data_IF_254378747085
#
_entry.id   IF_254378747085
#
_cell.length_a   1.000
_cell.length_b   1.000
_cell.length_c   1.000
_cell.angle_alpha   90.00
_cell.angle_beta   90.00
_cell.angle_gamma   90.00
#
_symmetry.space_group_name_H-M   'P 1'
#
loop_
_entity.id
_entity.type
_entity.pdbx_description
1 polymer ?
#
# COMPACT_ATOMS: atom_id res chain seq x y z
N UNK A 1 18.85 9.33 10.24
CA UNK A 1 18.15 11.03 9.51
C UNK A 1 16.89 11.18 9.60
N UNK A 2 16.23 12.20 10.48
CA UNK A 2 14.99 12.46 11.33
C UNK A 2 14.66 13.50 10.16
N UNK A 3 13.68 12.73 8.96
CA UNK A 3 12.87 13.46 7.99
C UNK A 3 12.07 14.54 8.71
N UNK A 4 11.30 14.90 9.62
CA UNK A 4 10.59 15.23 10.20
C UNK A 4 9.22 15.04 10.03
N UNK A 5 9.02 14.06 9.47
CA UNK A 5 8.08 13.64 8.88
C UNK A 5 7.38 12.20 9.51
N UNK A 6 6.05 12.34 9.77
CA UNK A 6 5.63 11.19 10.60
C UNK A 6 4.72 10.00 9.85
N UNK A 7 4.78 9.99 8.29
CA UNK A 7 3.99 9.57 7.15
C UNK A 7 4.48 9.95 6.03
N UNK A 8 4.09 8.65 4.98
CA UNK A 8 4.58 8.63 3.70
C UNK A 8 3.69 8.18 2.55
N UNK A 9 3.56 8.66 1.48
CA UNK A 9 2.54 8.40 0.51
C UNK A 9 2.83 7.06 0.08
N UNK A 10 1.76 5.85 -0.37
CA UNK A 10 1.49 5.16 -1.35
C UNK A 10 1.08 5.68 -2.72
N UNK A 11 1.48 5.89 -3.57
CA UNK A 11 0.56 5.97 -4.51
C UNK A 11 0.62 4.81 -5.73
N UNK A 12 -0.09 4.13 -6.50
CA UNK A 12 -1.11 3.50 -6.87
C UNK A 12 -2.37 3.32 -8.05
N UNK A 13 -2.59 2.78 -8.64
CA UNK A 13 -3.67 2.13 -9.92
C UNK A 13 -4.60 1.69 -9.19
N UNK A 14 -6.09 1.82 -9.68
CA UNK A 14 -6.97 1.08 -9.65
C UNK A 14 -6.32 -0.67 -10.07
N UNK A 15 -5.62 -0.68 -10.61
CA UNK A 15 -5.06 -2.35 -11.16
C UNK A 15 -4.42 -2.90 -10.23
N UNK A 16 -3.56 -1.76 -9.32
CA UNK A 16 -3.04 -2.78 -8.45
C UNK A 16 -3.61 -2.88 -7.30
N UNK A 17 -4.73 -2.10 -6.87
CA UNK A 17 -5.64 -2.31 -5.72
C UNK A 17 -6.25 -3.04 -5.25
N UNK A 18 -6.63 -3.40 -6.97
CA UNK A 18 -7.81 -4.81 -7.19
C UNK A 18 -7.21 -6.08 -6.94
N UNK A 19 -6.00 -5.78 -7.41
CA UNK A 19 -5.17 -7.11 -7.22
C UNK A 19 -4.27 -7.60 -6.04
N UNK A 20 -3.47 -6.50 -5.83
CA UNK A 20 -2.99 -6.58 -4.45
C UNK A 20 -2.75 -6.50 -2.72
N UNK A 21 -4.22 -5.82 -3.02
CA UNK A 21 -5.27 -5.69 -1.73
C UNK A 21 -5.80 -6.79 -1.56
N UNK A 22 -6.33 -7.55 -2.32
CA UNK A 22 -7.28 -8.53 -2.41
C UNK A 22 -7.19 -9.51 -1.48
N UNK A 23 -6.56 -9.54 -0.70
CA UNK A 23 -6.09 -10.32 0.02
C UNK A 23 -5.85 -9.29 1.72
N UNK A 24 -5.81 -8.51 1.58
CA UNK A 24 -5.77 -7.25 2.78
C UNK A 24 -6.67 -7.23 3.84
N UNK A 25 -6.03 -7.49 5.12
CA UNK A 25 -7.37 -7.18 6.13
C UNK A 25 -7.66 -8.44 6.54
N UNK A 26 -7.31 -9.79 5.93
CA UNK A 26 -7.23 -11.24 5.98
C UNK A 26 -7.12 -11.40 7.22
N UNK A 27 -6.68 -11.10 8.17
CA UNK A 27 -6.33 -11.41 9.70
C UNK A 27 -7.54 -10.92 10.39
N UNK A 28 -8.46 -9.85 10.35
CA UNK A 28 -9.27 -9.58 10.69
C UNK A 28 -10.60 -9.65 10.06
N UNK A 29 -11.00 -10.25 8.72
CA UNK A 29 -11.91 -10.39 7.94
C UNK A 29 -12.94 -11.85 8.25
N UNK A 30 -13.54 -11.91 9.06
CA UNK A 30 -14.50 -13.32 9.40
C UNK A 30 -14.85 -14.15 8.40
N UNK A 31 -14.67 -13.70 6.73
CA UNK A 31 -14.30 -14.77 5.56
C UNK A 31 -13.07 -15.85 5.62
N UNK A 32 -12.28 -15.41 5.68
CA UNK A 32 -11.20 -16.03 5.83
C UNK A 32 -10.72 -16.63 7.10
N UNK A 33 -10.86 -16.04 8.46
CA UNK A 33 -10.97 -16.79 9.42
C UNK A 33 -11.82 -17.41 9.84
N UNK A 34 -13.72 -17.48 9.19
CA UNK A 34 -14.67 -17.93 9.29
C UNK A 34 -14.56 -18.95 8.42
N UNK A 35 -13.54 -19.54 7.43
CA UNK A 35 -13.24 -20.14 6.36
C UNK A 35 -14.38 -20.55 5.62
N UNK A 36 -14.94 -19.03 5.40
CA UNK A 36 -16.04 -19.01 4.39
C UNK A 36 -16.01 -18.94 3.29
N UNK A 37 -16.01 -20.06 1.58
CA UNK A 37 -15.12 -19.70 0.82
C UNK A 37 -15.87 -19.28 -0.43
N UNK A 38 -16.86 -19.24 -0.18
CA UNK A 38 -17.70 -18.03 -0.85
C UNK A 38 -17.59 -16.61 -0.91
N UNK A 39 -17.37 -16.40 0.33
CA UNK A 39 -16.66 -15.18 0.27
C UNK A 39 -15.11 -14.93 0.22
N UNK A 40 -14.31 -15.74 0.07
CA UNK A 40 -13.01 -16.02 0.18
C UNK A 40 -12.95 -15.98 -1.68
N UNK A 41 -13.78 -16.80 -2.31
CA UNK A 41 -13.97 -16.64 -3.93
C UNK A 41 -14.38 -15.35 -4.71
N UNK A 42 -15.08 -14.58 -3.56
CA UNK A 42 -15.55 -13.20 -3.85
C UNK A 42 -14.37 -12.33 -3.99
N UNK A 43 -12.97 -12.72 -3.49
CA UNK A 43 -11.68 -11.85 -3.32
C UNK A 43 -10.73 -11.52 -4.78
N UNK A 44 -11.20 -12.62 -5.74
CA UNK A 44 -9.94 -13.13 -6.80
C UNK A 44 -11.11 -12.98 -7.93
N UNK A 45 -12.37 -11.91 -7.84
CA UNK A 45 -12.84 -11.84 -9.00
C UNK A 45 -12.82 -9.97 -9.27
N UNK A 46 -12.53 -10.41 -10.64
CA UNK A 46 -12.35 -8.60 -11.40
C UNK A 46 -13.25 -7.99 -10.58
N UNK A 47 -12.65 -6.49 -10.02
CA UNK A 47 -12.60 -5.72 -9.49
C UNK A 47 -11.79 -5.40 -7.67
N UNK A 48 -12.25 -4.71 -6.92
CA UNK A 48 -11.46 -4.55 -5.57
C UNK A 48 -11.94 -5.22 -4.55
N UNK A 49 -12.04 -6.07 -3.72
CA UNK A 49 -12.79 -6.66 -2.95
C UNK A 49 -13.65 -5.32 -2.04
N UNK A 50 -15.02 -5.49 -1.71
CA UNK A 50 -15.86 -4.89 -0.90
C UNK A 50 -14.78 -4.08 0.50
N UNK A 51 -14.49 -4.39 1.23
CA UNK A 51 -13.36 -3.74 2.26
C UNK A 51 -12.65 -2.78 1.75
N UNK A 52 -11.63 -3.01 0.51
CA UNK A 52 -10.89 -2.24 -0.37
C UNK A 52 -11.27 -1.44 -0.68
N UNK A 53 -12.64 -1.31 -1.45
CA UNK A 53 -13.92 -0.80 -2.08
C UNK A 53 -14.07 0.63 -0.95
N UNK A 54 -14.92 -0.04 0.28
CA UNK A 54 -14.94 0.81 1.23
C UNK A 54 -14.24 1.80 2.14
N UNK A 55 -12.82 1.39 1.71
CA UNK A 55 -11.89 1.95 2.12
C UNK A 55 -11.29 2.86 1.50
N UNK A 56 -11.47 3.05 0.00
CA UNK A 56 -11.12 4.06 -0.88
C UNK A 56 -12.54 5.37 -0.97
N UNK A 57 -13.48 4.69 -0.36
CA UNK A 57 -15.06 5.46 -0.14
C UNK A 57 -14.97 6.44 1.32
N UNK A 58 -14.14 5.85 2.01
CA UNK A 58 -14.50 6.11 3.45
C UNK A 58 -12.99 6.85 4.03
N UNK A 59 -12.28 5.80 3.89
CA UNK A 59 -11.10 5.95 4.44
C UNK A 59 -10.48 7.62 4.58
N UNK A 60 -10.17 7.72 5.68
CA UNK A 60 -9.87 9.21 5.94
C UNK A 60 -8.49 9.45 5.11
N UNK A 61 -7.40 8.37 5.10
CA UNK A 61 -6.11 8.85 4.57
C UNK A 61 -5.91 8.52 2.74
N UNK A 62 -7.44 8.17 2.29
CA UNK A 62 -7.77 7.44 0.80
C UNK A 62 -7.61 8.93 -0.16
N UNK A 63 -7.10 8.68 -0.89
CA UNK A 63 -7.15 10.02 -1.79
C UNK A 63 -7.38 9.25 -3.41
N UNK A 64 -8.63 9.30 -4.28
CA UNK A 64 -8.83 8.68 -5.71
C UNK A 64 -9.11 10.04 -6.38
N UNK A 65 -8.07 9.94 -7.61
CA UNK A 65 -8.62 10.94 -8.71
C UNK A 65 -8.41 10.02 -9.82
N UNK A 66 -8.73 11.31 -11.45
CA UNK A 66 -8.44 10.70 -12.57
C UNK A 66 -7.45 11.33 -13.26
N UNK A 67 -6.67 12.02 -12.47
CA UNK A 67 -6.01 12.72 -13.73
C UNK A 67 -4.55 13.47 -12.17
N UNK A 68 -3.02 12.67 -12.63
CA UNK A 68 -2.13 13.87 -11.40
C UNK A 68 -2.38 14.51 -10.52
N UNK A 69 -2.77 16.03 -10.78
CA UNK A 69 -2.93 17.06 -10.66
C UNK A 69 -4.20 17.05 -9.13
N UNK A 70 -5.01 16.55 -9.98
CA UNK A 70 -6.32 16.27 -8.76
C UNK A 70 -6.04 15.15 -7.30
N UNK A 71 -5.01 14.35 -7.80
CA UNK A 71 -4.45 13.05 -6.82
C UNK A 71 -3.60 14.02 -5.53
N UNK A 72 -2.15 15.19 -6.82
CA UNK A 72 -1.79 15.99 -5.67
C UNK A 72 -2.69 17.07 -4.52
N UNK A 73 -3.80 17.40 -5.03
CA UNK A 73 -4.52 18.61 -4.69
C UNK A 73 -4.99 17.74 -3.14
N UNK A 74 -5.65 16.53 -3.39
CA UNK A 74 -6.18 15.95 -2.53
C UNK A 74 -5.21 15.10 -1.14
N UNK A 75 -4.36 14.99 -2.14
CA UNK A 75 -3.06 14.44 -1.00
C UNK A 75 -2.78 15.72 0.06
N UNK A 76 -2.19 17.06 -0.55
CA UNK A 76 -1.85 17.81 0.15
C UNK A 76 -3.04 18.53 1.15
N UNK A 77 -4.30 18.42 0.79
CA UNK A 77 -5.13 18.64 1.19
C UNK A 77 -5.71 17.72 2.88
N UNK A 78 -5.48 16.92 2.65
CA UNK A 78 -4.83 15.69 4.16
C UNK A 78 -3.63 16.40 5.08
N UNK A 79 -3.21 16.88 4.25
CA UNK A 79 -1.89 17.63 5.82
C UNK A 79 -1.92 19.31 6.07
N UNK A 80 -0.86 19.74 6.56
CA UNK A 80 -1.70 20.77 7.18
C UNK A 80 -0.74 21.96 6.44
N UNK A 81 0.49 21.73 5.50
CA UNK A 81 1.28 21.67 4.53
C UNK A 81 1.40 21.11 3.72
N UNK A 82 1.14 21.99 2.08
CA UNK A 82 1.22 21.28 0.82
C UNK A 82 2.63 21.16 0.67
N UNK A 83 3.13 19.87 1.01
CA UNK A 83 4.18 19.04 0.43
C UNK A 83 4.68 18.43 -0.79
N UNK A 84 3.72 18.41 -0.96
CA UNK A 84 3.74 17.45 -2.52
C UNK A 84 3.63 18.46 -3.69
N UNK A 85 5.18 18.90 -4.51
CA UNK A 85 5.24 19.40 -5.37
C UNK A 85 4.59 18.85 -6.71
N UNK A 86 3.68 18.93 -7.08
CA UNK A 86 3.27 18.00 -8.38
C UNK A 86 4.26 17.85 -9.40
N UNK A 87 4.85 18.98 -10.10
CA UNK A 87 5.90 19.01 -11.15
C UNK A 87 7.30 17.73 -10.80
N UNK A 88 7.23 17.71 -8.96
CA UNK A 88 8.32 16.82 -8.56
C UNK A 88 7.68 15.31 -9.14
N UNK A 89 6.32 15.31 -8.63
CA UNK A 89 5.76 13.72 -8.38
C UNK A 89 5.58 13.30 -9.80
N UNK A 90 5.17 14.03 -10.87
CA UNK A 90 4.92 13.70 -12.38
C UNK A 90 6.10 13.46 -12.85
N UNK A 91 7.58 14.12 -12.56
CA UNK A 91 8.66 13.43 -12.95
C UNK A 91 9.42 12.47 -12.40
N UNK A 92 9.15 12.04 -11.25
CA UNK A 92 9.47 10.63 -10.84
C UNK A 92 8.66 9.99 -11.23
N UNK A 93 7.20 9.91 -10.97
CA UNK A 93 6.30 9.16 -12.04
C UNK A 93 6.81 8.60 -13.35
N UNK A 94 6.59 9.58 -14.31
CA UNK A 94 7.30 9.52 -15.45
C UNK A 94 8.65 8.55 -15.77
N UNK A 95 9.39 8.78 -14.70
CA UNK A 95 11.17 8.45 -14.06
C UNK A 95 10.69 6.55 -14.54
N UNK A 96 9.85 6.64 -13.64
CA UNK A 96 9.60 4.78 -13.30
C UNK A 96 9.19 4.47 -14.80
N UNK A 97 7.99 5.12 -14.58
CA UNK A 97 6.89 4.73 -16.05
C UNK A 97 7.80 4.43 -17.04
N UNK A 98 8.77 5.61 -17.53
CA UNK A 98 9.83 4.56 -18.74
C UNK A 98 10.44 3.35 -18.31
N UNK A 99 10.77 2.83 -17.00
CA UNK A 99 11.87 1.91 -16.87
C UNK A 99 10.83 0.97 -16.79
N UNK A 100 9.38 0.63 -16.76
CA UNK A 100 8.21 -0.37 -16.98
C UNK A 100 8.44 -1.61 -18.48
N UNK A 101 8.73 -0.26 -19.13
CA UNK A 101 9.12 -0.96 -20.72
C UNK A 101 10.80 -1.23 -21.20
N UNK A 102 11.46 -0.72 -20.18
CA UNK A 102 12.95 -0.97 -20.40
C UNK A 102 12.97 -2.81 -19.76
N UNK A 103 13.66 -3.91 -20.57
CA UNK A 103 14.26 -5.03 -20.56
C UNK A 103 15.64 -5.21 -19.72
N UNK A 104 16.25 -3.88 -19.39
CA UNK A 104 17.30 -3.64 -19.37
C UNK A 104 17.38 -2.87 -17.42
N UNK A 105 16.23 -2.61 -17.25
CA UNK A 105 16.12 -1.58 -15.89
C UNK A 105 16.81 -2.14 -15.32
N UNK A 106 17.68 -1.12 -14.15
CA UNK A 106 17.99 -1.13 -12.65
C UNK A 106 17.11 -0.58 -11.58
N UNK A 107 15.96 0.26 -11.81
CA UNK A 107 15.01 0.26 -10.86
C UNK A 107 14.57 -1.14 -10.05
N UNK A 108 14.83 -0.95 -8.96
CA UNK A 108 14.96 -1.94 -7.88
C UNK A 108 13.10 -2.32 -8.17
N UNK A 109 12.13 -1.75 -7.94
CA UNK A 109 10.55 -1.90 -7.80
C UNK A 109 10.38 -2.46 -9.01
N UNK A 110 11.25 -1.85 -9.65
CA UNK A 110 10.48 -2.35 -11.12
C UNK A 110 10.97 -3.75 -11.42
N UNK A 111 12.28 -4.06 -11.22
CA UNK A 111 12.77 -5.17 -11.37
C UNK A 111 12.01 -6.21 -9.94
N UNK A 112 11.95 -5.71 -9.36
CA UNK A 112 11.04 -6.58 -8.74
C UNK A 112 9.40 -7.05 -8.78
N UNK A 113 8.78 -6.55 -9.04
CA UNK A 113 7.50 -6.34 -10.26
C UNK A 113 7.57 -7.68 -10.95
N UNK A 114 8.65 -7.60 -12.25
CA UNK A 114 9.37 -8.60 -13.35
C UNK A 114 9.07 -9.71 -12.45
N UNK A 115 10.48 -9.91 -11.26
CA UNK A 115 10.81 -11.13 -11.24
C UNK A 115 9.56 -12.15 -10.14
N UNK A 116 8.67 -11.03 -9.36
CA UNK A 116 7.51 -11.58 -8.71
C UNK A 116 6.35 -12.26 -9.88
N UNK A 117 6.60 -11.94 -11.01
CA UNK A 117 5.53 -12.32 -11.66
C UNK A 117 6.01 -13.99 -12.72
N UNK A 118 7.64 -14.10 -12.23
CA UNK A 118 7.97 -14.95 -12.45
C UNK A 118 7.32 -16.44 -11.98
N UNK A 119 6.78 -16.01 -10.92
CA UNK A 119 5.96 -16.92 -10.10
C UNK A 119 4.67 -17.27 -10.29
N UNK A 120 4.26 -18.71 -10.62
CA UNK A 120 3.09 -19.24 -10.89
C UNK A 120 1.95 -18.15 -9.96
N UNK A 121 2.07 -18.73 -8.81
CA UNK A 121 1.29 -18.39 -7.53
C UNK A 121 1.18 -16.82 -7.31
N UNK A 122 2.46 -15.88 -7.14
CA UNK A 122 2.65 -14.49 -7.21
C UNK A 122 1.52 -13.58 -8.76
N UNK A 123 2.30 -14.15 -10.18
CA UNK A 123 1.07 -13.93 -11.16
C UNK A 123 -0.38 -13.86 -10.86
N UNK A 124 -0.73 -15.14 -10.29
CA UNK A 124 -2.16 -15.40 -9.89
C UNK A 124 -2.75 -14.26 -8.76
N UNK A 125 -2.39 -14.74 -7.89
CA UNK A 125 -2.84 -14.13 -6.53
C UNK A 125 -2.71 -12.92 -5.61
N UNK A 126 -1.49 -12.33 -6.49
CA UNK A 126 -0.98 -11.21 -5.23
C UNK A 126 -0.09 -9.87 -6.52
N UNK A 127 0.00 -10.13 -7.19
CA UNK A 127 1.14 -9.01 -8.26
C UNK A 127 0.33 -8.55 -9.80
N UNK A 128 0.28 -7.20 -9.47
CA UNK A 128 -1.00 -7.29 -10.87
C UNK A 128 0.20 -6.75 -11.98
N UNK A 129 -0.71 -6.69 -13.24
CA UNK A 129 0.26 -7.04 -14.04
C UNK A 129 1.11 -5.85 -14.79
N UNK A 130 2.40 -5.18 -15.16
CA UNK A 130 3.54 -4.67 -15.29
C UNK A 130 2.46 -3.48 -16.01
N UNK A 131 2.68 -2.15 -15.92
CA UNK A 131 1.89 -1.27 -16.55
C UNK A 131 2.49 0.10 -15.67
N UNK A 132 2.31 1.26 -16.55
CA UNK A 132 2.53 2.15 -16.38
C UNK A 132 1.80 3.04 -15.34
N UNK A 133 1.92 4.05 -14.29
CA UNK A 133 0.66 4.48 -13.04
C UNK A 133 0.07 5.47 -14.28
N UNK A 134 0.58 6.41 -14.97
CA UNK A 134 -0.05 7.04 -15.78
C UNK A 134 -0.86 6.46 -16.54
N UNK A 135 -1.32 5.11 -16.64
CA UNK A 135 -1.94 4.50 -18.44
C UNK A 135 -3.43 4.61 -17.85
N UNK A 136 -3.81 6.06 -18.34
CA UNK A 136 -5.56 5.67 -18.03
C UNK A 136 -6.10 4.17 -17.87
N UNK A 137 -6.11 3.18 -18.54
CA UNK A 137 -6.47 1.56 -19.06
C UNK A 137 -6.24 1.18 -17.79
N UNK A 138 -5.22 1.44 -16.89
CA UNK A 138 -4.80 1.31 -15.31
C UNK A 138 -5.98 1.90 -14.45
N UNK A 139 -7.15 2.34 -14.71
CA UNK A 139 -7.93 3.28 -13.54
C UNK A 139 -7.33 4.10 -13.55
N UNK A 140 -8.44 5.30 -12.37
CA UNK A 140 -8.17 5.81 -11.04
C UNK A 140 -6.68 5.70 -10.28
N UNK A 141 -6.12 7.01 -10.35
CA UNK A 141 -5.16 7.23 -9.15
C UNK A 141 -5.36 7.06 -7.96
N UNK A 142 -4.76 6.26 -7.17
CA UNK A 142 -4.98 6.58 -5.98
C UNK A 142 -3.64 6.53 -5.19
N UNK A 143 -4.10 7.43 -4.35
CA UNK A 143 -2.79 7.83 -2.69
C UNK A 143 -3.60 7.48 -1.63
N UNK A 144 -2.50 6.90 -0.53
CA UNK A 144 -2.44 6.17 0.47
C UNK A 144 -1.83 6.85 1.57
N UNK A 145 -2.19 7.80 2.31
CA UNK A 145 -1.65 7.86 3.47
C UNK A 145 -1.03 6.90 4.42
N UNK A 146 0.37 6.84 3.97
CA UNK A 146 0.70 5.60 5.31
C UNK A 146 1.78 6.41 6.85
N UNK A 147 1.04 6.05 7.64
CA UNK A 147 1.13 6.80 8.77
C UNK A 147 2.80 5.53 9.30
N UNK A 148 3.44 6.11 10.14
CA UNK A 148 4.55 5.30 10.69
C UNK A 148 3.62 4.46 11.99
N UNK A 149 3.22 3.51 12.08
CA UNK A 149 2.48 2.60 13.14
C UNK A 149 3.16 1.26 13.41
N UNK A 150 3.50 0.41 14.81
CA UNK A 150 4.16 -0.75 14.47
C UNK A 150 2.96 -1.60 14.65
N UNK A 151 2.61 -2.66 13.68
CA UNK A 151 2.10 -4.01 13.07
C UNK A 151 2.03 -4.93 14.57
N UNK A 152 2.71 -4.68 15.16
CA UNK A 152 2.89 -5.75 16.21
C UNK A 152 3.52 -4.96 16.94
N UNK A 153 3.36 -4.71 18.54
CA UNK A 153 4.02 -4.02 19.57
C UNK A 153 5.26 -5.14 20.11
N UNK A 154 6.73 -5.10 20.12
CA UNK A 154 7.13 -5.71 20.76
C UNK A 154 7.71 -5.29 22.47
N UNK A 155 6.92 -4.56 22.51
CA UNK A 155 6.76 -4.02 24.21
C UNK A 155 5.87 -5.42 24.62
N UNK A 156 6.15 -5.17 25.99
CA UNK A 156 5.37 -6.35 26.94
C UNK A 156 6.02 -6.43 28.03
N UNK A 157 5.55 -7.18 28.98
CA UNK A 157 6.13 -7.05 30.38
C UNK A 157 7.30 -7.23 30.32
N UNK A 158 8.00 -5.73 31.23
CA UNK A 158 9.44 -5.64 31.50
C UNK A 158 10.07 -7.14 32.57
N UNK A 159 10.55 -7.63 32.01
CA UNK A 159 11.32 -9.11 32.68
C UNK A 159 13.20 -8.59 33.11
N UNK A 160 13.24 -9.47 34.30
CA UNK A 160 14.90 -9.27 34.28
C UNK A 160 15.58 -10.69 33.38
N UNK A 161 16.36 -10.58 33.87
CA UNK A 161 17.22 -11.77 32.86
C UNK A 161 17.08 -13.57 32.97
N UNK A 162 15.77 -13.44 34.43
CA UNK A 162 15.81 -14.61 34.78
C UNK A 162 14.11 -14.78 34.34
N UNK A 163 13.67 -13.71 33.55
CA UNK A 163 12.51 -14.11 32.62
C UNK A 163 10.97 -13.22 33.92
N UNK A 164 11.78 -13.51 35.29
CA UNK A 164 10.66 -12.99 36.17
C UNK A 164 10.24 -11.06 36.02
N UNK A 165 8.72 -10.58 35.96
CA UNK A 165 8.42 -9.76 35.70
C UNK A 165 9.13 -8.33 36.39
N UNK A 166 9.11 -7.56 36.27
CA UNK A 166 9.86 -6.29 37.27
C UNK A 166 8.61 -5.43 37.28
N UNK A 167 8.70 -4.48 38.35
CA UNK A 167 7.05 -3.84 38.70
C UNK A 167 7.56 -3.17 38.21
N UNK A 168 7.07 -2.02 38.06
CA UNK A 168 6.88 -0.02 38.15
C UNK A 168 7.91 0.27 39.30
N UNK A 169 8.61 0.58 39.48
CA UNK A 169 9.64 1.21 40.89
C UNK A 169 11.02 0.02 40.82
N UNK A 170 10.96 -0.33 40.63
CA UNK A 170 12.22 -1.78 40.56
C UNK A 170 13.26 -1.47 39.98
N UNK A 171 13.51 -0.14 39.37
CA UNK A 171 14.27 0.16 38.34
C UNK A 171 15.61 0.67 39.59
N UNK A 172 16.70 0.26 40.15
CA UNK A 172 17.95 0.65 41.23
C UNK A 172 18.72 0.48 39.97
#
# INVERSE_FOLDING_TARGET
>A
METGHEYSWFVLTQKIIEKEFALSGSEQNPDLTGKDIKLALSRVRPGAAAPVEAFKRHGADFVVADTLPELVAGMNALTDEPLIDPVALERQIVARDREMDNPFTKDLQVMAIHNSRRSRAEKLARTAAPHKILDPAAGPLIAVRLHIVTRKTLGGLQTDLSGRVIGAGAVS
#
